data_IF_959562303626
#
_entry.id   IF_959562303626
#
_cell.length_a   1.000
_cell.length_b   1.000
_cell.length_c   1.000
_cell.angle_alpha   90.00
_cell.angle_beta   90.00
_cell.angle_gamma   90.00
#
_symmetry.space_group_name_H-M   'P 1'
#
loop_
_entity.id
_entity.type
_entity.pdbx_description
1 polymer ?
#
# COMPACT_ATOMS: atom_id res chain seq x y z
N UNK A 1 11.57 -12.62 14.39
CA UNK A 1 10.93 -13.56 13.88
C UNK A 1 10.23 -13.12 12.44
N UNK A 2 10.81 -13.36 11.30
CA UNK A 2 10.43 -13.45 9.71
C UNK A 2 9.02 -13.88 9.79
N UNK A 3 8.52 -12.61 9.14
CA UNK A 3 6.62 -13.26 8.66
C UNK A 3 7.04 -13.88 6.99
N UNK A 4 6.30 -14.54 6.69
CA UNK A 4 5.65 -14.85 5.62
C UNK A 4 6.34 -14.18 4.09
N UNK A 5 5.40 -12.68 4.56
CA UNK A 5 5.46 -11.45 3.82
C UNK A 5 6.93 -11.35 3.39
N UNK A 6 8.15 -11.27 4.59
CA UNK A 6 9.24 -10.65 4.39
C UNK A 6 10.34 -11.89 3.92
N UNK A 7 9.89 -13.06 4.52
CA UNK A 7 10.61 -13.97 3.48
C UNK A 7 10.37 -13.76 1.65
N UNK A 8 9.06 -14.19 1.38
CA UNK A 8 8.62 -13.59 0.17
C UNK A 8 9.41 -12.66 -0.52
N UNK A 9 9.19 -11.71 0.11
CA UNK A 9 10.32 -10.24 -0.02
C UNK A 9 12.02 -10.79 -0.02
N UNK A 10 12.22 -10.99 0.65
CA UNK A 10 13.83 -11.48 0.72
C UNK A 10 14.11 -12.28 -0.28
N UNK A 11 13.59 -12.95 -1.12
CA UNK A 11 13.86 -14.28 -2.04
C UNK A 11 13.98 -13.91 -3.34
N UNK A 12 13.89 -12.80 -3.33
CA UNK A 12 14.33 -12.00 -4.89
C UNK A 12 13.20 -12.08 -5.80
N UNK A 13 11.82 -11.72 -5.55
CA UNK A 13 11.25 -12.25 -6.43
C UNK A 13 10.70 -10.99 -6.75
N UNK A 14 11.67 -9.62 -7.91
CA UNK A 14 11.61 -8.76 -8.03
C UNK A 14 10.08 -7.97 -8.28
N UNK A 15 9.37 -9.06 -9.18
CA UNK A 15 8.19 -9.54 -10.01
C UNK A 15 7.23 -9.55 -8.77
N UNK A 16 6.98 -10.43 -7.12
CA UNK A 16 6.47 -9.72 -6.65
C UNK A 16 6.37 -8.38 -5.29
N UNK A 17 7.67 -8.51 -5.63
CA UNK A 17 7.51 -6.49 -5.62
C UNK A 17 6.71 -5.51 -6.59
N UNK A 18 6.89 -5.61 -7.65
CA UNK A 18 6.39 -4.81 -8.23
C UNK A 18 5.05 -5.27 -8.49
N UNK A 19 4.47 -6.41 -8.03
CA UNK A 19 3.09 -6.63 -8.33
C UNK A 19 2.52 -6.60 -7.31
N UNK A 20 3.32 -6.40 -5.61
CA UNK A 20 2.37 -5.35 -4.79
C UNK A 20 2.07 -3.99 -4.78
N UNK A 21 3.64 -3.31 -5.51
CA UNK A 21 3.76 -1.97 -5.74
C UNK A 21 2.02 -1.77 -5.89
N UNK A 22 2.39 -2.08 -7.29
CA UNK A 22 1.35 -2.13 -8.48
C UNK A 22 -0.32 -2.15 -7.90
N UNK A 23 -0.51 -3.16 -7.54
CA UNK A 23 -1.58 -2.86 -6.63
C UNK A 23 -1.61 -2.25 -5.52
N UNK A 24 -0.78 -1.91 -4.46
CA UNK A 24 -1.04 -0.47 -3.67
C UNK A 24 -1.54 0.79 -4.68
N UNK A 25 -0.48 0.97 -5.22
CA UNK A 25 -0.86 2.00 -6.37
C UNK A 25 -2.06 2.01 -7.08
N UNK A 26 -2.88 0.98 -7.64
CA UNK A 26 -3.82 0.94 -7.85
C UNK A 26 -5.22 1.20 -6.90
N UNK A 27 -5.21 0.85 -5.40
CA UNK A 27 -5.62 0.67 -4.30
C UNK A 27 -5.54 2.65 -4.32
N UNK A 28 -4.53 3.33 -4.27
CA UNK A 28 -4.30 4.24 -3.69
C UNK A 28 -4.94 5.26 -5.03
N UNK A 29 -5.04 4.73 -6.19
CA UNK A 29 -5.89 5.82 -7.56
C UNK A 29 -7.44 5.85 -7.36
N UNK A 30 -7.85 4.45 -6.44
CA UNK A 30 -9.18 4.50 -6.77
C UNK A 30 -9.66 4.99 -5.24
N UNK A 31 -8.83 5.58 -4.08
CA UNK A 31 -9.10 5.99 -2.67
C UNK A 31 -9.18 7.51 -3.46
N UNK A 32 -8.26 7.90 -4.16
CA UNK A 32 -8.18 9.26 -4.18
C UNK A 32 -9.37 9.70 -5.13
N UNK A 33 -10.01 8.97 -5.95
CA UNK A 33 -10.90 9.13 -7.04
C UNK A 33 -12.22 9.05 -6.08
N UNK A 34 -12.62 8.19 -5.23
CA UNK A 34 -13.90 8.47 -4.30
C UNK A 34 -13.61 9.19 -3.81
N UNK A 35 -12.55 10.32 -3.14
CA UNK A 35 -12.30 11.03 -2.11
C UNK A 35 -12.21 12.41 -3.17
N UNK A 36 -11.88 12.57 -4.13
CA UNK A 36 -12.85 13.33 -5.60
C UNK A 36 -14.02 13.53 -5.62
N UNK A 37 -14.78 12.14 -5.77
CA UNK A 37 -16.67 12.11 -5.47
C UNK A 37 -17.15 12.74 -4.97
N UNK A 38 -17.02 13.33 -3.84
CA UNK A 38 -17.93 14.27 -2.64
C UNK A 38 -18.54 13.01 -2.12
N UNK A 39 -18.49 12.81 -1.25
CA UNK A 39 -18.97 11.56 -0.04
C UNK A 39 -19.15 12.38 1.38
N UNK A 40 -19.99 11.37 1.94
CA UNK A 40 -20.18 11.49 3.27
C UNK A 40 -19.64 12.15 4.38
N UNK A 41 -19.39 12.80 5.36
CA UNK A 41 -17.95 12.94 5.98
C UNK A 41 -17.60 11.85 6.84
N UNK A 42 -18.38 10.69 7.23
CA UNK A 42 -18.05 9.43 7.36
C UNK A 42 -17.27 8.83 6.55
N UNK A 43 -18.13 8.70 5.15
CA UNK A 43 -17.24 7.67 4.03
C UNK A 43 -15.63 8.70 3.82
N UNK A 44 -15.94 9.85 3.96
CA UNK A 44 -14.43 10.77 4.01
C UNK A 44 -13.23 10.08 4.99
N UNK A 45 -13.69 9.89 6.33
CA UNK A 45 -12.96 9.02 6.89
C UNK A 45 -12.36 7.99 6.45
N UNK A 46 -13.50 6.94 6.38
CA UNK A 46 -13.01 5.97 5.94
C UNK A 46 -11.63 6.14 5.09
N UNK A 47 -12.54 6.80 3.85
CA UNK A 47 -11.67 6.80 2.96
C UNK A 47 -10.00 6.78 3.06
N UNK A 48 -9.71 8.12 3.95
CA UNK A 48 -8.45 9.11 4.66
C UNK A 48 -7.94 7.79 4.99
N UNK A 49 -8.64 6.97 6.20
CA UNK A 49 -7.59 5.71 7.03
C UNK A 49 -7.37 5.02 6.33
N UNK A 50 -8.20 4.72 4.92
CA UNK A 50 -7.98 3.32 3.81
C UNK A 50 -6.46 3.99 3.03
N UNK A 51 -6.57 5.20 2.66
CA UNK A 51 -5.58 5.84 2.07
C UNK A 51 -4.09 5.95 2.96
N UNK A 52 -4.31 6.25 4.38
CA UNK A 52 -2.98 6.43 5.02
C UNK A 52 -2.29 4.95 5.12
N UNK A 53 -3.42 3.61 5.43
CA UNK A 53 -3.13 2.27 5.45
C UNK A 53 -2.09 2.25 4.42
N UNK A 54 -2.40 2.23 3.12
CA UNK A 54 -2.07 2.22 1.48
C UNK A 54 -0.85 3.01 1.39
N UNK A 55 -0.48 4.12 1.95
CA UNK A 55 0.69 4.74 2.13
C UNK A 55 1.75 4.24 3.39
N UNK A 56 1.74 4.14 4.61
CA UNK A 56 2.42 3.29 5.07
C UNK A 56 2.89 2.16 4.83
N UNK A 57 1.62 1.08 3.89
CA UNK A 57 2.22 0.11 3.41
C UNK A 57 3.47 0.10 2.19
N UNK A 58 3.12 0.93 1.33
CA UNK A 58 4.04 1.23 0.76
C UNK A 58 4.99 1.81 1.58
N UNK A 59 5.19 2.91 2.36
CA UNK A 59 6.21 3.06 3.15
C UNK A 59 7.43 1.71 3.94
N UNK A 60 6.57 0.92 4.48
CA UNK A 60 7.10 -0.53 5.08
C UNK A 60 8.21 -0.93 3.88
N UNK A 61 7.23 -1.32 2.58
CA UNK A 61 7.94 -1.97 1.39
C UNK A 61 9.44 -1.06 0.88
N UNK A 62 8.98 -0.01 0.68
CA UNK A 62 10.21 1.14 1.10
C UNK A 62 11.27 0.59 1.93
N UNK A 63 10.87 0.86 3.16
CA UNK A 63 11.96 0.66 4.40
C UNK A 63 12.74 -0.92 4.39
N UNK A 64 12.06 -2.01 4.10
CA UNK A 64 12.19 -3.35 4.15
C UNK A 64 13.54 -3.45 3.26
N UNK A 65 12.86 -2.55 1.85
CA UNK A 65 14.22 -2.85 0.73
C UNK A 65 15.11 -1.60 0.67
N UNK A 66 15.44 -0.85 1.76
CA UNK A 66 16.22 0.03 2.20
C UNK A 66 16.96 -0.32 3.12
N UNK A 67 16.96 -1.19 4.03
CA UNK A 67 17.47 -2.39 5.13
C UNK A 67 18.53 -3.00 4.30
N UNK A 68 18.65 -3.40 2.60
CA UNK A 68 19.19 -4.18 2.07
C UNK A 68 20.79 -3.56 1.72
#
# INVERSE_FOLDING_TARGET
MMTVLEERLCAADMDFEQQIRAQLQQARACVKRRLIGGSDPQQYRQWQMEAQAVEAAISILNTLKGAS
#
